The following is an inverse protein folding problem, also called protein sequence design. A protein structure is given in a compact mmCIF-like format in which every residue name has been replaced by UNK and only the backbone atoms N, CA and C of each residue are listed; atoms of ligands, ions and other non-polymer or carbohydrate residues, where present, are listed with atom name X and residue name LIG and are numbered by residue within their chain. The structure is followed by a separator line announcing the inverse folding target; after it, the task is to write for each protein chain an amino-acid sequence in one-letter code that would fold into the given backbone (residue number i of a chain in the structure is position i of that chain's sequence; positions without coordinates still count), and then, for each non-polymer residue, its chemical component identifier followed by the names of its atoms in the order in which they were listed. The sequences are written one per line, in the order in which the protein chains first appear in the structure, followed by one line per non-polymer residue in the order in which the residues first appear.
data_IF_007291601409
#
_entry.id   IF_007291601409
#
_cell.length_a   1.000
_cell.length_b   1.000
_cell.length_c   1.000
_cell.angle_alpha   90.00
_cell.angle_beta   90.00
_cell.angle_gamma   90.00
#
_symmetry.space_group_name_H-M   'P 1'
#
loop_
_entity.id
_entity.type
_entity.pdbx_description
1 polymer ?
#
# COMPACT_ATOMS: atom_id res chain seq x y z
N UNK A 1 -8.59 -8.61 23.51
CA UNK A 1 -9.51 -7.14 22.87
C UNK A 1 -8.27 -6.34 21.96
N UNK A 2 -6.53 -6.57 22.19
CA UNK A 2 -5.71 -6.04 21.65
C UNK A 2 -5.60 -6.35 20.39
N UNK A 3 -5.79 -7.71 19.93
CA UNK A 3 -5.82 -8.65 18.73
C UNK A 3 -6.91 -8.00 18.14
N UNK A 4 -7.92 -7.79 18.51
CA UNK A 4 -8.91 -7.29 17.45
C UNK A 4 -8.22 -5.77 16.97
N UNK A 5 -8.01 -4.71 17.98
CA UNK A 5 -7.83 -3.61 17.20
C UNK A 5 -6.52 -3.78 16.52
N UNK A 6 -5.66 -4.72 16.48
CA UNK A 6 -4.24 -4.33 15.59
C UNK A 6 -5.05 -5.26 14.44
N UNK A 7 -6.00 -6.25 14.30
CA UNK A 7 -6.51 -6.32 13.17
C UNK A 7 -6.99 -5.45 12.38
N UNK A 8 -8.13 -4.78 13.18
CA UNK A 8 -9.01 -3.60 12.58
C UNK A 8 -7.47 -2.27 12.43
N UNK A 9 -6.54 -2.18 12.46
CA UNK A 9 -5.57 -1.59 12.33
C UNK A 9 -5.12 -1.92 10.86
N UNK A 10 -4.60 -3.02 11.01
CA UNK A 10 -3.51 -3.70 9.52
C UNK A 10 -4.71 -3.99 8.42
N UNK A 11 -5.50 -4.53 8.63
CA UNK A 11 -6.70 -4.76 8.01
C UNK A 11 -7.51 -4.07 7.43
N UNK A 12 -7.82 -2.91 7.83
CA UNK A 12 -8.73 -1.94 7.70
C UNK A 12 -7.89 -0.62 7.52
N UNK A 13 -7.89 -0.03 8.03
CA UNK A 13 -7.06 1.27 8.51
C UNK A 13 -5.98 1.79 7.40
N UNK A 14 -4.77 0.82 7.68
CA UNK A 14 -3.85 0.78 7.17
C UNK A 14 -4.19 1.07 5.61
N UNK A 15 -4.91 -0.27 5.05
CA UNK A 15 -5.46 -0.66 3.63
C UNK A 15 -6.02 0.63 2.95
N UNK A 16 -6.75 1.06 3.61
CA UNK A 16 -7.34 2.98 3.05
C UNK A 16 -6.56 3.57 2.87
N UNK A 17 -5.06 3.48 3.48
CA UNK A 17 -3.31 4.56 3.39
C UNK A 17 -3.11 3.40 1.66
N UNK A 18 -2.78 2.50 1.82
CA UNK A 18 -2.37 1.12 0.90
C UNK A 18 -3.13 1.82 -0.26
N UNK A 19 -4.45 1.59 -0.54
CA UNK A 19 -4.82 1.44 -1.62
C UNK A 19 -4.81 3.19 -2.36
N UNK A 20 -4.52 4.31 -1.10
CA UNK A 20 -4.85 5.57 -1.90
C UNK A 20 -3.36 5.69 -2.75
N UNK A 21 -1.98 4.78 -2.37
CA UNK A 21 -0.91 5.11 -2.92
C UNK A 21 -1.03 4.46 -4.14
N UNK A 22 -1.90 3.26 -3.92
CA UNK A 22 -1.97 2.73 -5.22
C UNK A 22 -2.31 2.96 -6.33
N UNK A 23 -3.72 3.81 -5.87
CA UNK A 23 -4.33 4.91 -7.35
C UNK A 23 -3.45 5.61 -7.83
N UNK A 24 -2.40 6.56 -6.34
CA UNK A 24 -1.23 7.33 -6.71
C UNK A 24 -0.25 7.28 -7.97
N UNK A 25 -0.43 6.06 -8.00
CA UNK A 25 0.79 5.07 -8.58
C UNK A 25 0.09 4.67 -10.12
N UNK A 26 -0.84 4.05 -9.58
CA UNK A 26 -1.39 3.80 -11.52
C UNK A 26 -1.51 5.35 -12.13
N UNK A 27 -2.22 6.70 -11.60
CA UNK A 27 -1.93 7.85 -12.51
C UNK A 27 -0.63 7.95 -12.67
N UNK A 28 0.80 7.51 -12.00
CA UNK A 28 1.71 8.18 -12.56
C UNK A 28 2.12 7.18 -13.46
N UNK A 29 1.73 6.25 -14.67
CA UNK A 29 2.12 4.99 -15.20
C UNK A 29 1.17 5.63 -16.31
N UNK A 30 0.07 5.76 -16.44
CA UNK A 30 -1.40 5.27 -16.77
C UNK A 30 -1.63 7.23 -17.19
N UNK A 31 -1.05 8.39 -16.21
CA UNK A 31 -1.60 9.36 -16.10
C UNK A 31 -2.99 9.84 -15.41
N UNK A 32 -2.71 10.53 -15.40
CA UNK A 32 -4.18 10.99 -14.14
C UNK A 32 -5.56 10.85 -14.54
N UNK A 33 -5.83 10.74 -15.81
CA UNK A 33 -7.29 10.65 -16.66
C UNK A 33 -7.25 9.07 -16.34
N UNK A 34 -6.95 8.30 -15.86
CA UNK A 34 -6.85 6.59 -16.07
C UNK A 34 -8.02 6.76 -14.42
N UNK A 35 -8.58 5.43 -15.07
CA UNK A 35 -9.87 5.62 -14.07
C UNK A 35 -9.36 4.33 -13.34
N UNK A 36 -9.21 5.14 -11.91
CA UNK A 36 -8.62 4.05 -10.55
C UNK A 36 -9.79 3.44 -9.37
N UNK A 37 -11.38 3.70 -10.07
CA UNK A 37 -12.22 4.13 -9.06
C UNK A 37 -12.85 2.76 -8.56
N UNK A 38 -12.67 1.75 -9.55
CA UNK A 38 -12.82 0.47 -8.70
C UNK A 38 -11.73 -0.21 -7.71
N UNK A 39 -11.36 0.95 -6.56
CA UNK A 39 -10.91 0.35 -5.39
C UNK A 39 -9.65 -0.52 -5.68
N UNK A 40 -8.80 -0.25 -6.94
CA UNK A 40 -7.60 -0.91 -7.19
C UNK A 40 -7.97 -2.24 -7.79
N UNK A 41 -8.62 -2.32 -8.49
CA UNK A 41 -9.29 -3.47 -9.49
C UNK A 41 -8.65 -3.52 -10.69
N UNK A 42 -7.56 -2.35 -10.80
CA UNK A 42 -7.05 -2.58 -12.15
C UNK A 42 -5.29 -2.30 -11.81
N UNK A 43 -4.98 -3.14 -10.78
CA UNK A 43 -3.70 -2.36 -9.94
C UNK A 43 -2.61 -3.13 -10.91
N UNK A 44 -1.51 -2.67 -11.08
CA UNK A 44 -0.65 -3.56 -11.97
C UNK A 44 -0.54 -4.95 -10.82
N UNK A 45 -0.17 -6.19 -12.35
CA UNK A 45 0.01 -7.32 -11.53
C UNK A 45 0.87 -7.76 -10.46
N UNK A 46 2.11 -7.06 -10.43
CA UNK A 46 2.95 -6.65 -9.46
C UNK A 46 2.57 -6.78 -7.98
N UNK A 47 1.56 -5.73 -8.26
CA UNK A 47 0.82 -5.01 -6.73
C UNK A 47 -0.09 -6.22 -6.56
N UNK A 48 -1.02 -7.13 -7.31
CA UNK A 48 -1.83 -7.92 -7.18
C UNK A 48 -0.83 -8.98 -6.45
N UNK A 49 -0.13 -9.61 -7.04
CA UNK A 49 0.65 -10.49 -6.53
C UNK A 49 1.61 -10.32 -4.51
N UNK A 50 1.69 -9.16 -4.57
CA UNK A 50 1.99 -9.07 -3.08
C UNK A 50 0.89 -8.17 -2.09
N UNK A 51 -0.26 -7.86 -2.58
CA UNK A 51 -1.75 -8.10 -2.11
C UNK A 51 -1.65 -9.52 -1.29
N UNK A 52 -1.93 -10.35 -1.65
CA UNK A 52 -1.70 -11.56 -0.81
C UNK A 52 -1.39 -11.65 0.30
N UNK A 53 -0.10 -11.14 1.05
CA UNK A 53 0.91 -11.15 1.98
C UNK A 53 0.16 -9.72 3.01
N UNK A 54 -0.49 -8.93 2.45
CA UNK A 54 -0.77 -8.01 3.13
C UNK A 54 -2.02 -7.88 4.26
N UNK A 55 -2.61 -9.10 4.32
CA UNK A 55 -4.02 -9.35 5.06
C UNK A 55 -3.79 -10.64 6.07
N UNK A 56 -3.87 -10.40 7.35
CA UNK A 56 -3.78 -11.19 8.52
C UNK A 56 -5.21 -11.83 8.44
N UNK A 57 -5.12 -13.47 8.92
CA UNK A 57 -6.27 -14.39 8.88
C UNK A 57 -6.75 -14.78 10.67
N UNK A 58 -6.97 -13.17 11.18
CA UNK A 58 -6.56 -13.13 12.71
C UNK A 58 -5.98 -14.09 13.59
N UNK A 59 -4.57 -13.74 13.37
CA UNK A 59 -3.79 -14.64 13.89
C UNK A 59 -2.59 -13.52 14.40
N UNK A 60 -2.30 -14.05 15.83
CA UNK A 60 -1.09 -12.72 16.36
C UNK A 60 0.05 -12.79 15.54
N UNK A 61 0.13 -13.90 15.64
CA UNK A 61 1.46 -15.05 14.69
C UNK A 61 1.90 -14.04 12.98
N UNK A 62 0.97 -14.00 12.77
CA UNK A 62 1.38 -13.34 11.23
C UNK A 62 0.93 -12.01 11.20
N UNK A 63 0.77 -11.27 12.34
CA UNK A 63 0.30 -9.63 12.72
C UNK A 63 1.69 -9.16 11.93
N UNK A 64 2.82 -9.41 12.40
CA UNK A 64 4.15 -8.74 12.35
C UNK A 64 4.45 -8.99 10.70
N UNK A 65 4.75 -9.99 10.07
CA UNK A 65 5.08 -10.35 9.07
C UNK A 65 4.01 -9.57 7.61
N UNK A 66 2.55 -9.75 7.81
CA UNK A 66 1.67 -8.88 7.68
C UNK A 66 1.51 -7.21 7.20
N UNK A 67 2.11 -6.69 8.51
CA UNK A 67 2.72 -5.48 8.73
C UNK A 67 3.78 -5.11 7.77
N UNK A 68 4.81 -5.60 7.51
CA UNK A 68 5.91 -5.56 7.12
C UNK A 68 5.87 -5.59 5.66
N UNK A 69 4.92 -6.38 5.32
CA UNK A 69 4.69 -6.51 3.69
C UNK A 69 3.59 -5.58 3.61
N UNK A 70 2.64 -4.93 4.09
CA UNK A 70 1.97 -3.76 3.69
C UNK A 70 2.71 -2.69 3.88
N UNK A 71 3.81 -2.31 5.33
CA UNK A 71 4.50 -1.34 4.86
C UNK A 71 5.89 -1.60 3.56
N UNK A 72 6.67 -2.84 3.08
CA UNK A 72 6.96 -2.61 1.94
C UNK A 72 6.70 -2.21 0.49
N UNK A 73 5.31 -3.16 0.47
CA UNK A 73 4.18 -1.98 -0.63
C UNK A 73 4.19 -0.73 -0.81
N UNK A 74 3.64 -0.12 0.49
CA UNK A 74 3.74 1.02 0.67
C UNK A 74 5.01 1.93 0.02
N UNK A 75 5.53 1.63 0.66
CA UNK A 75 6.88 2.66 0.48
C UNK A 75 7.71 2.21 -1.00
N UNK A 76 7.72 0.78 -1.48
CA UNK A 76 7.68 0.88 -3.00
C UNK A 76 6.99 1.54 -3.70
N UNK A 77 5.45 1.85 -3.75
CA UNK A 77 4.63 2.62 -4.18
C UNK A 77 5.01 4.22 -4.07
N UNK A 78 4.81 4.30 -2.62
CA UNK A 78 5.40 5.94 -2.27
C UNK A 78 6.75 6.46 -3.03
N UNK A 79 8.23 5.71 -3.47
CA UNK A 79 8.78 6.00 -3.97
C UNK A 79 8.54 6.35 -5.27
N UNK A 80 8.35 5.59 -6.08
CA UNK A 80 7.65 5.42 -7.29
C UNK A 80 6.97 7.04 -7.86
N UNK A 81 5.84 7.01 -6.81
CA UNK A 81 5.15 7.79 -6.92
C UNK A 81 5.94 9.44 -6.88
N UNK A 82 6.65 9.34 -5.63
CA UNK A 82 7.39 10.63 -5.27
C UNK A 82 8.24 11.08 -6.06
N UNK A 83 9.00 9.98 -6.83
CA UNK A 83 10.69 10.40 -8.03
C UNK A 83 9.04 11.07 -9.13
N UNK A 84 8.41 9.89 -9.49
CA UNK A 84 6.92 10.45 -10.77
C UNK A 84 6.95 11.75 -10.06
N UNK A 85 6.39 12.42 -9.29
CA UNK A 85 6.11 14.11 -9.11
C UNK A 85 7.07 14.76 -8.83
N UNK A 86 8.65 14.55 -8.87
CA UNK A 86 9.81 15.02 -8.39
C UNK A 86 9.75 15.58 -7.12
N UNK A 87 8.97 14.75 -5.55
CA UNK A 87 8.39 15.91 -4.80
C UNK A 87 9.75 14.54 -3.53
N UNK A 88 10.28 15.62 -2.45
CA UNK A 88 10.86 15.46 -1.31
C UNK A 88 10.35 15.48 -0.38
N UNK A 89 9.65 13.77 0.39
CA UNK A 89 9.15 13.87 1.29
C UNK A 89 9.51 13.82 2.49
N UNK A 90 10.85 13.97 2.76
CA UNK A 90 11.60 14.09 4.09
C UNK A 90 11.52 13.11 5.05
N UNK A 91 11.04 11.74 4.21
CA UNK A 91 11.10 10.46 4.58
C UNK A 91 12.57 9.70 3.85
N UNK A 92 13.04 9.50 4.76
CA UNK A 92 14.37 8.83 4.26
C UNK A 92 14.52 7.42 3.34
N UNK A 93 13.33 6.73 4.18
CA UNK A 93 13.21 5.34 3.26
C UNK A 93 11.73 5.89 1.92
N UNK A 94 11.70 6.66 1.52
CA UNK A 94 11.16 7.39 0.45
C UNK A 94 12.06 8.03 -0.73
N UNK A 95 12.85 8.85 -0.09
CA UNK A 95 13.46 10.00 -0.77
C UNK A 95 14.77 8.91 -1.41
N UNK A 96 15.23 8.00 -0.42
CA UNK A 96 16.40 7.66 -1.19
C UNK A 96 16.33 6.44 -2.30
#
# INVERSE_FOLDING_TARGET
GELWTAIMCVNGYLKTKLITVIEMYEHCIHGTAYDTWHNGRMAEPFIVDKLGDCFSRYDADDLLSVLAATRELFLTLAKECASAYGYTTGIPEIDS
#
